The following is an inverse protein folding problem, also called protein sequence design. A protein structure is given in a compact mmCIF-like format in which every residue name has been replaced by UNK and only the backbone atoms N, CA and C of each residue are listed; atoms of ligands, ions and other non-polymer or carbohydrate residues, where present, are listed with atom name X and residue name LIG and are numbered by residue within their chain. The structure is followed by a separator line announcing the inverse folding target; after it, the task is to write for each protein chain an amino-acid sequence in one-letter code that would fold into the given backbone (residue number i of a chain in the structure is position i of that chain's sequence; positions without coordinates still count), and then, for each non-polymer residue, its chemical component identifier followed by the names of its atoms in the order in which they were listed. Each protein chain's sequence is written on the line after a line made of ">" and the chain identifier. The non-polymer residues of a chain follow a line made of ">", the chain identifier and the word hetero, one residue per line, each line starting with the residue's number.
data_IF_974395744294
#
_entry.id   IF_974395744294
#
_cell.length_a   1.000
_cell.length_b   1.000
_cell.length_c   1.000
_cell.angle_alpha   90.00
_cell.angle_beta   90.00
_cell.angle_gamma   90.00
#
_symmetry.space_group_name_H-M   'P 1'
#
loop_
_entity.id
_entity.type
_entity.pdbx_description
1 polymer ?
#
# COMPACT_ATOMS: atom_id res chain seq x y z
N UNK A 1 44.89 -70.65 -52.72
CA UNK A 1 44.75 -69.20 -51.90
C UNK A 1 43.33 -68.47 -51.98
N UNK A 2 42.60 -68.52 -50.96
CA UNK A 2 40.74 -67.73 -50.70
C UNK A 2 41.66 -66.04 -50.31
N UNK A 3 41.14 -65.42 -50.44
CA UNK A 3 41.12 -64.39 -49.25
C UNK A 3 40.12 -63.59 -49.23
N UNK A 4 39.70 -63.14 -47.99
CA UNK A 4 39.05 -63.00 -47.47
C UNK A 4 38.19 -61.53 -47.72
N UNK A 5 37.18 -61.39 -47.73
CA UNK A 5 36.56 -59.78 -48.05
C UNK A 5 35.85 -59.34 -46.66
N UNK A 6 36.64 -58.29 -46.58
CA UNK A 6 36.40 -57.07 -45.40
C UNK A 6 35.04 -56.41 -45.33
N UNK A 7 34.18 -56.63 -45.11
CA UNK A 7 32.48 -56.15 -44.85
C UNK A 7 32.76 -55.14 -44.01
N UNK A 8 32.75 -53.88 -44.20
CA UNK A 8 32.93 -52.31 -43.14
C UNK A 8 31.50 -51.83 -43.22
N UNK A 9 31.08 -52.24 -42.14
CA UNK A 9 29.21 -51.69 -41.73
C UNK A 9 30.07 -50.53 -41.20
N UNK A 10 29.26 -49.53 -41.55
CA UNK A 10 29.49 -48.34 -41.47
C UNK A 10 27.92 -48.13 -40.77
N UNK A 11 28.01 -47.38 -39.38
CA UNK A 11 27.27 -47.34 -38.29
C UNK A 11 26.51 -45.61 -38.21
N UNK A 12 25.49 -45.69 -39.00
CA UNK A 12 24.96 -44.24 -39.21
C UNK A 12 24.01 -43.97 -37.98
N UNK A 13 25.00 -42.93 -37.07
CA UNK A 13 24.27 -42.17 -35.97
C UNK A 13 23.81 -41.54 -36.70
N UNK A 14 21.89 -41.36 -36.29
CA UNK A 14 21.31 -40.28 -36.23
C UNK A 14 21.17 -39.78 -34.84
N UNK A 15 21.82 -38.59 -35.01
CA UNK A 15 21.63 -38.09 -33.76
C UNK A 15 20.69 -37.07 -33.72
N UNK A 16 18.94 -37.77 -33.04
CA UNK A 16 18.01 -36.92 -32.91
C UNK A 16 17.90 -35.51 -31.98
N UNK A 17 18.22 -34.50 -32.40
CA UNK A 17 17.93 -33.28 -31.81
C UNK A 17 16.71 -33.14 -31.41
N UNK A 18 16.80 -32.99 -30.12
CA UNK A 18 15.29 -32.66 -29.41
C UNK A 18 15.07 -31.62 -29.53
N UNK A 19 14.86 -31.12 -30.38
CA UNK A 19 14.59 -29.38 -30.34
C UNK A 19 13.10 -29.31 -29.07
N UNK A 20 13.46 -29.36 -27.45
CA UNK A 20 12.43 -28.93 -26.47
C UNK A 20 12.38 -27.34 -27.23
N UNK A 21 10.89 -27.43 -27.84
CA UNK A 21 10.35 -26.23 -28.43
C UNK A 21 9.87 -25.40 -26.53
N UNK A 22 10.60 -24.66 -26.11
CA UNK A 22 9.97 -23.45 -25.47
C UNK A 22 8.72 -22.77 -25.60
N UNK A 23 7.71 -23.85 -24.40
CA UNK A 23 6.34 -23.48 -25.04
C UNK A 23 6.51 -21.71 -24.38
N UNK A 24 6.11 -21.10 -25.94
CA UNK A 24 5.85 -19.37 -25.15
C UNK A 24 4.80 -19.30 -24.76
N UNK A 25 5.39 -18.76 -23.41
CA UNK A 25 4.18 -18.22 -22.41
C UNK A 25 3.54 -17.25 -22.85
N UNK A 26 1.59 -17.11 -22.85
CA UNK A 26 0.72 -16.40 -23.50
C UNK A 26 1.04 -14.75 -22.73
N UNK A 27 1.07 -14.34 -23.58
CA UNK A 27 0.88 -12.92 -22.85
C UNK A 27 0.08 -12.40 -22.63
N UNK A 28 -0.04 -11.85 -21.72
CA UNK A 28 -0.78 -11.28 -19.92
C UNK A 28 -0.50 -9.92 -20.38
N UNK A 29 -2.19 -9.11 -20.70
CA UNK A 29 -2.41 -7.21 -20.43
C UNK A 29 -2.82 -7.36 -19.57
N UNK A 30 -2.36 -6.61 -18.36
CA UNK A 30 -2.75 -6.27 -16.82
C UNK A 30 -3.58 -4.67 -17.11
N UNK A 31 -5.08 -4.94 -16.95
CA UNK A 31 -5.44 -3.39 -17.07
C UNK A 31 -5.48 -3.16 -15.59
N UNK A 32 -5.15 -2.08 -15.32
CA UNK A 32 -5.06 -1.82 -13.79
C UNK A 32 -5.06 -0.53 -13.72
N UNK A 33 -6.83 -0.23 -13.03
CA UNK A 33 -6.83 1.18 -12.42
C UNK A 33 -6.28 1.19 -11.32
N UNK A 34 -6.20 2.67 -10.59
CA UNK A 34 -4.89 3.13 -9.71
C UNK A 34 -5.94 4.17 -8.80
N UNK A 35 -6.02 3.70 -7.62
CA UNK A 35 -6.58 4.54 -6.26
C UNK A 35 -6.02 6.51 -6.25
N UNK A 36 -4.81 5.99 -6.82
CA UNK A 36 -3.66 7.23 -6.70
C UNK A 36 -2.98 7.98 -8.04
N UNK A 37 -3.49 9.41 -8.30
CA UNK A 37 -2.38 9.64 -9.90
C UNK A 37 -1.36 9.21 -9.51
N UNK A 38 -1.12 8.77 -10.74
CA UNK A 38 0.55 8.56 -11.62
C UNK A 38 1.85 9.93 -11.42
N UNK A 39 1.22 11.26 -11.10
CA UNK A 39 1.64 12.55 -10.41
C UNK A 39 2.14 12.40 -9.21
N UNK A 40 2.03 11.57 -8.01
CA UNK A 40 1.96 11.62 -7.01
C UNK A 40 3.00 10.94 -6.41
N UNK A 41 4.05 11.35 -5.61
CA UNK A 41 5.46 10.63 -5.57
C UNK A 41 5.16 9.43 -4.47
N UNK A 42 6.10 8.26 -4.26
CA UNK A 42 5.43 7.31 -3.47
C UNK A 42 3.75 6.73 -3.45
N UNK A 43 3.16 7.07 -3.88
CA UNK A 43 1.60 6.73 -3.79
C UNK A 43 1.19 5.90 -5.71
N UNK A 44 1.63 7.07 -6.38
CA UNK A 44 1.12 6.91 -7.88
C UNK A 44 2.20 5.97 -8.52
N UNK A 45 3.42 6.74 -8.06
CA UNK A 45 4.76 6.69 -8.87
C UNK A 45 4.98 5.25 -8.97
N UNK A 46 4.98 4.21 -7.91
CA UNK A 46 5.53 2.90 -7.73
C UNK A 46 4.69 1.90 -8.62
N UNK A 47 3.44 2.17 -9.21
CA UNK A 47 3.08 1.24 -9.89
C UNK A 47 3.21 1.61 -11.36
N UNK A 48 3.59 3.12 -11.38
CA UNK A 48 3.64 3.48 -12.88
C UNK A 48 5.10 2.99 -13.06
N UNK A 49 6.03 2.85 -11.96
CA UNK A 49 7.11 2.24 -12.38
C UNK A 49 7.35 0.74 -12.29
N UNK A 50 6.51 0.51 -11.83
CA UNK A 50 6.23 -1.30 -12.45
C UNK A 50 5.75 -1.44 -13.45
N UNK A 51 5.24 -0.69 -14.15
CA UNK A 51 4.22 -0.59 -15.39
C UNK A 51 5.32 -0.40 -16.96
N UNK A 52 6.53 0.65 -16.48
CA UNK A 52 7.29 0.82 -17.34
C UNK A 52 8.55 -0.51 -17.21
N UNK A 53 8.38 -1.44 -16.74
CA UNK A 53 9.66 -2.42 -15.99
C UNK A 53 9.16 -3.97 -16.50
N UNK A 54 7.59 -4.13 -16.26
CA UNK A 54 6.76 -5.19 -16.52
C UNK A 54 7.90 -5.97 -17.61
N UNK A 55 7.36 -5.12 -18.84
CA UNK A 55 7.46 -6.04 -20.27
C UNK A 55 8.78 -6.45 -19.75
N UNK A 56 10.09 -5.12 -19.91
CA UNK A 56 11.08 -6.20 -20.08
C UNK A 56 11.52 -7.06 -19.57
N UNK A 57 11.10 -7.41 -17.73
CA UNK A 57 11.43 -7.86 -17.00
C UNK A 57 10.79 -9.37 -17.10
N UNK A 58 9.77 -9.29 -17.53
CA UNK A 58 9.34 -10.37 -18.11
C UNK A 58 9.50 -11.15 -19.33
N UNK A 59 10.30 -10.57 -20.08
CA UNK A 59 10.49 -10.77 -21.44
C UNK A 59 9.70 -11.16 -22.59
N UNK A 60 8.84 -10.25 -22.21
CA UNK A 60 7.73 -9.66 -23.42
C UNK A 60 6.64 -10.25 -22.85
N UNK A 61 6.48 -11.06 -22.09
CA UNK A 61 5.30 -11.51 -21.96
C UNK A 61 4.57 -11.55 -21.14
N UNK A 62 4.49 -9.85 -20.29
CA UNK A 62 3.34 -9.20 -19.44
C UNK A 62 3.46 -7.98 -19.80
N UNK A 63 2.87 -7.33 -20.05
CA UNK A 63 2.23 -5.93 -20.39
C UNK A 63 1.03 -5.31 -19.63
N UNK A 64 1.48 -3.81 -18.62
CA UNK A 64 0.61 -3.35 -17.47
C UNK A 64 0.06 -1.77 -18.24
N UNK A 65 -1.21 -1.77 -18.01
CA UNK A 65 -1.83 -0.44 -18.72
C UNK A 65 -1.88 -0.23 -17.84
N UNK A 66 -1.61 1.19 -17.01
CA UNK A 66 -2.40 1.80 -15.82
C UNK A 66 -3.05 2.53 -16.30
N UNK A 67 -4.31 2.99 -15.50
CA UNK A 67 -5.60 3.69 -15.57
C UNK A 67 -5.79 4.96 -14.83
N UNK A 68 -5.67 6.13 -14.44
CA UNK A 68 -5.75 7.13 -13.55
C UNK A 68 -7.34 7.05 -13.14
N UNK A 69 -6.72 7.71 -12.02
CA UNK A 69 -8.04 7.35 -10.98
C UNK A 69 -9.22 7.71 -11.38
N UNK A 70 -10.34 6.62 -11.51
CA UNK A 70 -11.86 7.23 -12.46
C UNK A 70 -11.67 7.48 -13.84
N UNK A 71 -10.82 6.88 -14.35
CA UNK A 71 -11.21 6.49 -15.98
C UNK A 71 -11.58 5.73 -15.81
N UNK A 72 -11.31 4.43 -15.61
CA UNK A 72 -11.92 2.87 -16.06
C UNK A 72 -12.87 2.34 -14.68
N UNK A 73 -12.33 2.86 -13.24
CA UNK A 73 -13.16 2.56 -12.22
C UNK A 73 -12.94 3.34 -11.03
N UNK A 74 -13.74 3.61 -10.33
CA UNK A 74 -13.15 4.34 -9.03
C UNK A 74 -12.72 3.53 -8.03
N UNK A 75 -12.21 4.54 -7.63
CA UNK A 75 -11.09 4.20 -6.55
C UNK A 75 -11.60 3.35 -5.37
N UNK A 76 -12.49 3.61 -4.78
CA UNK A 76 -13.26 2.67 -4.25
C UNK A 76 -13.75 1.11 -4.31
N UNK A 77 -13.93 1.02 -5.71
CA UNK A 77 -14.28 0.50 -6.08
C UNK A 77 -13.58 -0.61 -6.98
N UNK A 78 -12.13 -0.63 -6.83
CA UNK A 78 -11.12 -1.16 -7.43
C UNK A 78 -11.48 -2.67 -6.70
N UNK A 79 -11.21 -2.90 -5.65
CA UNK A 79 -11.50 -4.33 -5.24
C UNK A 79 -12.22 -5.58 -5.74
N UNK A 80 -13.79 -4.68 -5.98
CA UNK A 80 -14.80 -5.34 -6.45
C UNK A 80 -14.87 -5.50 -7.71
N UNK A 81 -14.51 -4.34 -8.66
CA UNK A 81 -14.05 -4.61 -9.93
C UNK A 81 -12.86 -5.88 -10.54
N UNK A 82 -11.86 -5.96 -9.44
CA UNK A 82 -10.76 -7.01 -9.88
C UNK A 82 -11.49 -8.28 -9.66
N UNK A 83 -12.28 -8.52 -8.21
CA UNK A 83 -12.59 -9.60 -7.66
C UNK A 83 -13.55 -10.29 -8.86
N UNK A 84 -14.38 -9.36 -9.73
CA UNK A 84 -15.46 -9.52 -10.46
C UNK A 84 -15.00 -10.17 -12.16
N UNK A 85 -13.55 -9.76 -12.24
CA UNK A 85 -13.31 -9.67 -13.37
C UNK A 85 -13.65 -8.38 -14.25
N UNK A 86 -13.99 -7.69 -13.73
CA UNK A 86 -14.71 -6.57 -14.85
C UNK A 86 -13.01 -5.56 -15.53
N UNK A 87 -12.10 -6.09 -14.39
CA UNK A 87 -10.88 -5.64 -14.50
C UNK A 87 -9.81 -6.33 -14.30
N UNK A 88 -8.62 -6.64 -14.75
CA UNK A 88 -8.06 -8.08 -14.09
C UNK A 88 -6.91 -7.93 -13.52
N UNK A 89 -6.47 -6.84 -12.79
CA UNK A 89 -5.71 -6.07 -12.17
C UNK A 89 -6.32 -5.11 -11.67
N UNK A 90 -5.50 -4.02 -10.36
CA UNK A 90 -5.87 -2.90 -9.70
C UNK A 90 -4.86 -2.89 -8.65
N UNK A 91 -4.56 -1.51 -8.70
CA UNK A 91 -3.68 -0.77 -7.11
C UNK A 91 -4.19 0.42 -6.08
N UNK A 92 -4.32 -0.24 -5.51
CA UNK A 92 -4.71 1.01 -4.38
C UNK A 92 -4.11 0.46 -2.72
N UNK A 93 -5.18 0.66 -1.66
CA UNK A 93 -4.27 0.36 -0.46
C UNK A 93 -6.02 -0.49 0.21
N UNK A 94 -5.60 -1.45 1.07
CA UNK A 94 -6.44 -2.19 2.01
C UNK A 94 -7.23 -1.67 2.54
N UNK A 95 -6.81 -0.50 3.50
CA UNK A 95 -7.22 0.04 4.20
C UNK A 95 -9.06 0.79 3.45
N UNK A 96 -9.25 1.09 1.99
CA UNK A 96 -10.19 1.42 1.40
C UNK A 96 -11.35 0.36 1.33
N UNK A 97 -10.98 -0.63 1.88
CA UNK A 97 -12.05 -1.94 2.23
C UNK A 97 -12.39 -1.98 3.40
N UNK A 98 -11.86 -1.69 4.36
CA UNK A 98 -12.18 -1.75 6.24
C UNK A 98 -13.71 -1.47 6.15
N UNK A 99 -14.50 -0.94 5.65
CA UNK A 99 -15.96 -1.15 5.94
C UNK A 99 -16.79 -2.81 5.29
N UNK A 100 -16.17 -3.45 4.48
CA UNK A 100 -16.37 -4.66 3.78
C UNK A 100 -15.70 -5.40 4.67
N UNK A 101 -13.94 -5.14 5.48
CA UNK A 101 -13.25 -6.29 6.01
C UNK A 101 -12.88 -5.11 6.91
N UNK A 102 -13.06 -5.76 8.36
CA UNK A 102 -12.40 -4.81 9.58
C UNK A 102 -10.54 -4.95 9.54
N UNK A 103 -10.09 -6.08 9.11
CA UNK A 103 -8.96 -6.62 9.03
C UNK A 103 -8.36 -5.82 7.93
N UNK A 104 -9.02 -5.20 7.12
CA UNK A 104 -7.98 -5.17 6.33
C UNK A 104 -7.24 -3.84 5.97
N UNK A 105 -8.01 -2.83 7.38
CA UNK A 105 -7.18 -1.59 8.10
C UNK A 105 -5.66 -1.82 8.08
N UNK A 106 -5.65 -3.41 9.07
CA UNK A 106 -4.56 -4.05 9.65
C UNK A 106 -3.29 -4.10 8.60
N UNK A 107 -3.71 -4.27 7.85
CA UNK A 107 -2.58 -4.54 6.48
C UNK A 107 -2.37 -3.24 5.58
N UNK A 108 -3.08 -2.27 5.99
CA UNK A 108 -2.69 -0.60 4.89
C UNK A 108 -1.91 0.17 6.16
N UNK A 109 -2.35 0.40 7.52
CA UNK A 109 -1.70 1.54 7.88
C UNK A 109 -2.84 0.80 10.01
N UNK A 110 -1.31 1.74 10.69
CA UNK A 110 -1.77 0.97 11.81
C UNK A 110 -1.69 2.33 12.96
N UNK A 111 -2.17 2.59 13.68
CA UNK A 111 -1.94 4.17 14.63
C UNK A 111 -1.31 3.20 15.69
N UNK A 112 -0.04 3.82 15.70
CA UNK A 112 0.88 3.63 16.93
C UNK A 112 1.42 2.59 16.62
N UNK A 113 1.56 1.93 15.41
CA UNK A 113 1.14 0.86 14.59
C UNK A 113 3.27 0.46 14.00
N UNK A 114 3.99 -0.37 13.52
CA UNK A 114 4.88 -0.55 12.65
C UNK A 114 5.09 0.41 11.88
N UNK A 115 7.15 0.56 11.98
CA UNK A 115 7.36 1.24 10.79
C UNK A 115 7.69 0.97 9.76
N UNK A 116 7.97 1.38 8.41
CA UNK A 116 7.80 0.55 7.17
C UNK A 116 8.92 -0.81 7.31
N UNK A 117 10.24 -0.90 7.98
CA UNK A 117 11.20 -2.01 7.98
C UNK A 117 10.46 -2.87 9.10
N UNK A 118 9.99 -2.65 10.39
CA UNK A 118 9.35 -3.75 11.18
C UNK A 118 8.21 -4.35 10.15
N UNK A 119 7.10 -3.62 9.19
CA UNK A 119 5.76 -3.61 8.78
C UNK A 119 6.55 -4.98 7.31
N UNK A 120 7.24 -4.74 6.64
CA UNK A 120 7.99 -5.17 5.76
C UNK A 120 8.76 -6.59 6.60
N UNK A 121 9.40 -6.74 7.24
CA UNK A 121 9.43 -7.56 8.45
C UNK A 121 8.55 -8.47 8.71
N UNK A 122 7.76 -8.18 9.11
CA UNK A 122 6.10 -8.62 9.34
C UNK A 122 5.64 -9.52 8.12
N UNK A 123 5.38 -8.81 7.32
CA UNK A 123 4.58 -9.25 5.79
C UNK A 123 5.66 -10.10 5.03
N UNK A 124 6.77 -10.12 5.24
CA UNK A 124 7.66 -10.76 4.25
C UNK A 124 8.13 -12.18 4.94
N UNK A 125 8.34 -11.83 6.46
CA UNK A 125 9.58 -13.33 7.45
C UNK A 125 8.89 -13.42 8.65
N UNK A 126 7.08 -12.77 8.55
CA UNK A 126 6.63 -13.20 9.78
C UNK A 126 5.33 -14.00 8.60
N UNK A 127 4.08 -14.32 9.09
CA UNK A 127 2.22 -14.74 9.41
C UNK A 127 1.48 -13.66 8.04
N UNK A 128 2.53 -11.99 7.82
CA UNK A 128 1.58 -11.38 7.33
C UNK A 128 0.82 -11.48 6.40
N UNK A 129 1.95 -12.37 5.16
CA UNK A 129 1.15 -12.41 3.37
C UNK A 129 0.32 -12.86 3.91
N UNK A 130 0.42 -14.74 4.36
CA UNK A 130 -0.63 -15.59 4.25
C UNK A 130 -1.79 -15.03 5.39
N UNK A 131 -1.49 -14.52 6.03
CA UNK A 131 -3.35 -13.33 6.67
C UNK A 131 -3.57 -12.43 5.76
N UNK A 132 -3.15 -11.65 5.07
CA UNK A 132 -3.13 -10.86 3.69
C UNK A 132 -3.78 -11.74 2.63
N UNK A 133 -3.62 -12.55 2.13
CA UNK A 133 -4.17 -13.48 1.18
C UNK A 133 -5.34 -14.17 1.96
N UNK A 134 -4.98 -14.46 3.14
CA UNK A 134 -6.36 -15.49 3.68
C UNK A 134 -7.44 -14.39 4.08
N UNK A 135 -7.31 -13.59 4.18
CA UNK A 135 -8.43 -12.14 4.60
C UNK A 135 -9.40 -12.10 3.51
N UNK A 136 -8.63 -11.88 2.16
CA UNK A 136 -9.71 -12.00 0.75
C UNK A 136 -10.16 -13.37 0.75
N UNK A 137 -9.25 -14.00 0.85
CA UNK A 137 -9.88 -15.52 0.22
C UNK A 137 -11.12 -16.12 1.06
N UNK A 138 -11.30 -15.57 2.99
CA UNK A 138 -12.57 -15.86 3.44
C UNK A 138 -13.22 -15.09 3.44
N UNK A 139 -13.01 -13.67 2.96
CA UNK A 139 -14.22 -13.08 2.77
C UNK A 139 -14.63 -13.19 0.96
N UNK A 140 -14.15 -14.50 0.40
CA UNK A 140 -14.63 -14.58 -0.98
C UNK A 140 -14.23 -14.13 -2.31
N UNK A 141 -13.64 -13.19 -1.93
CA UNK A 141 -12.61 -12.19 -2.93
C UNK A 141 -11.85 -13.12 -4.26
N UNK A 142 -12.13 -13.11 -5.38
CA UNK A 142 -11.20 -13.74 -6.44
C UNK A 142 -9.66 -12.98 -7.00
N UNK A 143 -9.24 -12.30 -5.73
CA UNK A 143 -8.00 -11.87 -5.92
C UNK A 143 -6.45 -12.49 -5.33
N UNK A 144 -5.58 -12.00 -6.00
CA UNK A 144 -4.33 -12.50 -5.43
C UNK A 144 -4.25 -11.07 -5.15
N UNK A 145 -3.31 -11.05 -3.99
CA UNK A 145 -2.99 -9.89 -3.57
C UNK A 145 -1.14 -9.81 -3.22
N UNK A 146 -0.47 -8.82 -3.61
CA UNK A 146 0.76 -8.89 -3.73
C UNK A 146 1.16 -7.18 -2.92
N UNK A 147 1.58 -7.05 -1.98
CA UNK A 147 2.20 -5.67 -1.45
C UNK A 147 3.22 -5.05 -2.42
N UNK A 148 2.56 -4.08 -2.90
CA UNK A 148 3.72 -3.27 -4.02
C UNK A 148 4.06 -2.07 -3.89
N UNK A 149 3.71 -1.38 -3.00
CA UNK A 149 4.47 0.25 -2.35
C UNK A 149 4.23 0.05 -1.17
N UNK A 150 4.97 0.78 0.11
CA UNK A 150 5.16 0.99 1.11
C UNK A 150 5.33 2.48 1.10
N UNK A 151 5.35 3.16 2.25
CA UNK A 151 5.94 4.64 2.41
C UNK A 151 5.66 4.94 4.22
N UNK A 152 6.60 5.73 4.25
CA UNK A 152 7.46 5.73 5.78
C UNK A 152 6.26 6.85 6.60
N UNK A 153 6.37 7.38 7.54
CA UNK A 153 5.05 8.22 8.67
C UNK A 153 4.93 9.15 7.58
N UNK A 154 3.36 9.59 7.94
CA UNK A 154 3.01 10.75 6.87
C UNK A 154 2.89 11.80 8.21
N UNK A 155 2.02 12.85 7.83
CA UNK A 155 1.61 13.95 8.38
C UNK A 155 0.76 13.65 9.36
N UNK A 156 0.30 14.55 10.55
CA UNK A 156 -1.17 13.85 11.07
C UNK A 156 -2.53 14.46 10.49
N UNK A 157 -2.51 15.77 10.39
CA UNK A 157 -3.45 16.20 9.37
C UNK A 157 -3.21 17.63 9.07
N UNK A 158 -4.34 18.07 8.49
CA UNK A 158 -4.10 19.82 7.87
C UNK A 158 -5.66 20.05 8.22
N UNK A 159 -5.57 21.37 9.53
CA UNK A 159 -6.24 22.14 10.26
C UNK A 159 -6.30 23.55 9.74
N UNK A 160 -8.12 24.31 9.81
CA UNK A 160 -8.13 25.53 9.25
C UNK A 160 -7.73 26.73 10.56
N UNK A 161 -7.98 26.02 12.08
CA UNK A 161 -7.68 26.51 13.25
C UNK A 161 -6.43 25.38 13.78
N UNK A 162 -5.59 26.03 14.98
CA UNK A 162 -4.89 25.42 15.77
C UNK A 162 -5.59 24.55 16.57
N UNK A 163 -5.20 23.19 16.54
CA UNK A 163 -6.04 22.43 17.90
C UNK A 163 -4.68 22.31 19.29
N UNK A 164 -5.44 22.89 19.79
CA UNK A 164 -4.42 22.64 21.37
C UNK A 164 -4.53 22.07 22.47
N UNK A 165 -5.86 21.29 22.36
CA UNK A 165 -6.74 20.51 23.31
C UNK A 165 -7.76 19.40 22.79
N UNK A 166 -8.25 18.74 23.29
CA UNK A 166 -9.08 17.58 22.70
C UNK A 166 -10.64 18.22 22.57
N UNK A 167 -10.85 19.37 23.03
CA UNK A 167 -12.19 20.06 23.09
C UNK A 167 -12.02 20.66 21.76
N UNK A 168 -11.07 21.04 21.35
CA UNK A 168 -10.79 21.54 20.09
C UNK A 168 -10.86 20.88 18.17
N UNK A 169 -11.24 19.79 19.14
CA UNK A 169 -11.28 18.19 17.98
C UNK A 169 -13.15 18.33 17.59
N UNK A 170 -13.84 18.87 19.01
CA UNK A 170 -14.61 18.49 18.87
C UNK A 170 -15.99 19.34 17.78
N UNK A 171 -16.80 18.39 16.73
CA UNK A 171 -17.32 19.14 15.82
C UNK A 171 -16.76 19.92 14.41
N UNK A 172 -15.50 19.42 14.45
CA UNK A 172 -14.81 18.85 12.85
C UNK A 172 -15.20 17.99 12.45
N UNK A 173 -15.67 18.31 10.80
CA UNK A 173 -15.89 17.56 10.08
C UNK A 173 -14.69 17.41 9.18
N UNK A 174 -13.79 15.83 8.93
CA UNK A 174 -12.56 15.43 8.82
C UNK A 174 -12.60 14.53 7.73
N UNK A 175 -12.03 14.60 6.62
CA UNK A 175 -11.47 13.55 6.28
C UNK A 175 -10.42 12.53 6.65
N UNK A 176 -11.12 11.41 6.64
CA UNK A 176 -9.74 10.76 7.65
C UNK A 176 -9.77 9.47 6.71
N UNK A 177 -8.64 8.64 7.42
CA UNK A 177 -8.59 7.07 6.42
C UNK A 177 -8.39 6.16 7.47
N UNK A 178 -9.04 5.10 7.32
CA UNK A 178 -8.46 3.66 8.39
C UNK A 178 -8.82 3.80 9.97
N UNK A 179 -8.18 3.71 9.97
CA UNK A 179 -8.65 3.17 12.13
C UNK A 179 -7.95 4.29 12.70
N UNK A 180 -7.12 5.43 11.91
CA UNK A 180 -7.85 6.47 12.93
C UNK A 180 -8.69 7.43 12.77
N UNK A 181 -9.37 7.34 12.00
CA UNK A 181 -10.75 7.70 11.35
C UNK A 181 -11.63 7.55 12.94
N UNK A 182 -11.50 6.04 13.29
CA UNK A 182 -12.26 5.95 14.86
C UNK A 182 -12.08 5.91 15.27
N UNK A 183 -10.30 6.32 15.75
CA UNK A 183 -10.07 7.10 17.00
C UNK A 183 -11.07 8.78 17.37
N UNK A 184 -10.72 9.07 16.08
CA UNK A 184 -11.20 10.96 15.84
C UNK A 184 -12.60 10.49 16.25
N UNK A 185 -13.41 9.67 15.67
CA UNK A 185 -14.89 9.66 15.97
C UNK A 185 -14.84 9.64 17.09
N UNK A 186 -14.50 8.72 18.13
CA UNK A 186 -14.44 8.52 19.29
C UNK A 186 -14.12 10.04 20.45
N UNK A 187 -13.11 11.09 19.68
CA UNK A 187 -12.72 12.13 20.01
C UNK A 187 -13.79 13.06 19.73
N UNK A 188 -15.18 13.18 18.93
CA UNK A 188 -15.85 13.99 18.68
C UNK A 188 -16.03 14.89 17.07
N UNK A 189 -14.75 13.78 16.44
CA UNK A 189 -14.69 14.64 15.35
C UNK A 189 -15.66 13.26 14.27
N UNK A 190 -16.34 14.25 13.29
CA UNK A 190 -17.22 14.04 12.15
C UNK A 190 -16.10 13.07 11.21
N UNK A 191 -16.33 12.08 10.81
CA UNK A 191 -15.26 11.76 9.97
C UNK A 191 -15.97 10.85 8.40
N UNK A 192 -15.36 11.41 7.86
CA UNK A 192 -15.69 10.74 5.61
C UNK A 192 -14.01 10.26 4.94
N UNK A 193 -14.73 9.22 4.56
CA UNK A 193 -13.03 9.13 3.46
C UNK A 193 -13.77 9.32 2.18
N UNK A 194 -12.58 10.14 1.56
CA UNK A 194 -12.56 10.90 0.57
C UNK A 194 -11.51 9.73 -0.24
N UNK A 195 -11.82 9.71 -1.89
CA UNK A 195 -10.25 9.24 -2.72
C UNK A 195 -9.39 10.69 -2.63
N UNK A 196 -8.17 10.80 -2.82
CA UNK A 196 -7.66 11.95 -3.05
C UNK A 196 -7.90 13.33 -3.85
N UNK A 197 -8.61 12.68 -4.86
CA UNK A 197 -8.61 13.69 -5.81
C UNK A 197 -9.81 14.58 -5.23
N UNK A 198 -10.31 14.35 -4.31
CA UNK A 198 -12.01 15.04 -4.20
C UNK A 198 -11.24 15.55 -2.72
N UNK A 199 -10.57 15.97 -2.24
CA UNK A 199 -10.35 16.09 -0.89
C UNK A 199 -10.14 17.83 -0.81
N UNK A 200 -9.33 18.28 -1.76
CA UNK A 200 -9.21 20.01 -2.17
C UNK A 200 -10.56 20.42 -2.39
N UNK A 201 -11.77 20.07 -3.48
CA UNK A 201 -12.75 20.55 -3.58
C UNK A 201 -13.71 20.66 -2.36
N UNK A 202 -13.35 19.29 -1.44
CA UNK A 202 -14.24 19.02 -0.69
C UNK A 202 -13.74 20.82 0.97
N UNK A 203 -12.23 20.53 0.83
CA UNK A 203 -11.97 21.66 1.63
C UNK A 203 -12.51 22.85 1.20
N UNK A 204 -12.31 22.89 -0.22
CA UNK A 204 -12.66 24.48 -0.48
C UNK A 204 -14.17 25.05 -0.61
N UNK A 205 -14.89 23.36 -0.87
CA UNK A 205 -16.27 24.16 -0.54
C UNK A 205 -16.79 23.95 0.99
N UNK A 206 -15.88 23.76 1.75
CA UNK A 206 -16.36 23.72 3.21
C UNK A 206 -17.04 22.45 3.41
N UNK A 207 -17.16 21.44 2.89
CA UNK A 207 -18.04 20.40 2.80
C UNK A 207 -17.23 19.54 4.24
N UNK A 208 -15.46 19.65 4.29
CA UNK A 208 -14.85 19.52 5.45
C UNK A 208 -13.99 20.36 6.01
N UNK A 209 -13.53 20.67 7.30
CA UNK A 209 -13.04 21.43 7.87
C UNK A 209 -11.67 21.34 7.98
N UNK A 210 -10.70 19.70 7.86
CA UNK A 210 -9.89 19.24 8.11
C UNK A 210 -9.27 17.82 6.94
N UNK A 211 -8.33 17.78 7.20
CA UNK A 211 -8.17 16.48 6.15
C UNK A 211 -6.88 15.61 6.54
N UNK A 212 -6.60 14.52 7.22
CA UNK A 212 -4.50 13.92 6.72
C UNK A 212 -5.09 13.28 4.81
N UNK A 213 -4.01 12.96 4.79
CA UNK A 213 -3.98 12.31 3.52
C UNK A 213 -2.44 11.62 3.61
N UNK A 214 -1.45 12.37 3.40
CA UNK A 214 -0.41 11.26 3.19
C UNK A 214 0.75 12.26 3.89
N UNK A 215 1.94 11.99 3.08
CA UNK A 215 3.53 13.02 3.59
C UNK A 215 3.20 14.14 2.87
N UNK A 216 4.27 15.13 3.40
CA UNK A 216 4.14 16.59 3.00
C UNK A 216 4.35 17.06 1.54
N UNK A 217 5.54 16.07 0.77
CA UNK A 217 5.50 15.99 -0.70
C UNK A 217 4.32 15.71 -1.39
N UNK A 218 3.47 14.87 -0.91
CA UNK A 218 2.40 14.41 -1.85
C UNK A 218 0.97 15.46 -1.49
N UNK A 219 0.95 15.65 -0.51
CA UNK A 219 0.01 16.89 0.24
C UNK A 219 -0.12 17.88 -0.84
N UNK A 220 1.08 18.38 -0.74
CA UNK A 220 1.59 19.84 -1.51
C UNK A 220 1.44 19.62 -2.21
N UNK A 221 1.35 18.62 -3.68
CA UNK A 221 1.03 18.53 -4.78
C UNK A 221 -0.84 18.63 -4.59
N UNK A 222 -1.17 17.87 -4.06
CA UNK A 222 -2.67 18.19 -3.59
C UNK A 222 -3.16 19.58 -3.14
N UNK A 223 -2.59 20.18 -2.96
CA UNK A 223 -2.74 21.86 -2.68
C UNK A 223 -3.51 22.06 -1.76
N UNK A 224 -3.35 21.73 -0.57
CA UNK A 224 -3.93 21.80 0.55
C UNK A 224 -3.38 22.96 1.26
N UNK A 225 -2.56 23.43 1.56
CA UNK A 225 -1.52 24.19 1.92
C UNK A 225 -1.99 25.68 1.50
N UNK A 226 -2.64 25.71 0.31
CA UNK A 226 -4.02 27.21 -0.08
C UNK A 226 -5.18 27.10 0.66
N UNK A 227 -5.50 26.17 1.29
CA UNK A 227 -7.03 26.80 2.44
C UNK A 227 -7.04 26.00 3.51
N UNK A 228 -5.72 25.38 3.48
CA UNK A 228 -5.55 25.51 5.19
C UNK A 228 -4.15 24.96 6.11
N UNK A 229 -3.86 25.65 7.11
CA UNK A 229 -2.58 26.20 7.71
C UNK A 229 -1.75 25.88 8.56
N UNK A 230 -2.54 25.13 9.18
CA UNK A 230 -1.65 24.00 10.32
C UNK A 230 -1.66 22.76 9.77
N UNK A 231 -0.18 22.40 9.68
CA UNK A 231 -0.22 20.76 9.47
C UNK A 231 0.69 20.09 10.71
N UNK A 232 0.09 19.23 11.15
CA UNK A 232 0.29 18.25 12.41
C UNK A 232 1.49 17.12 12.40
N UNK A 233 2.00 17.07 13.56
CA UNK A 233 3.12 15.90 12.83
C UNK A 233 2.94 15.46 14.95
N UNK A 234 3.46 14.50 15.02
CA UNK A 234 3.73 12.95 14.13
C UNK A 234 2.67 12.28 13.49
N UNK A 235 2.42 11.57 12.47
CA UNK A 235 1.48 10.93 11.73
C UNK A 235 0.98 9.75 12.71
N UNK A 236 0.58 9.60 14.02
CA UNK A 236 0.38 8.46 14.65
C UNK A 236 -0.39 7.61 14.47
N UNK A 237 -0.97 8.31 13.12
CA UNK A 237 -2.10 6.99 13.03
C UNK A 237 -1.47 6.31 11.67
N UNK A 238 -0.36 6.79 11.09
CA UNK A 238 0.16 5.99 10.32
C UNK A 238 1.65 6.09 9.99
N UNK A 239 2.82 5.17 10.85
CA UNK A 239 3.43 5.06 10.83
C UNK A 239 4.31 4.42 9.51
N UNK A 240 3.86 3.63 8.58
CA UNK A 240 3.69 3.12 7.38
C UNK A 240 2.54 3.02 6.42
N UNK A 241 2.35 3.36 5.27
CA UNK A 241 1.47 2.53 4.95
C UNK A 241 1.65 1.56 3.27
N UNK A 242 1.15 0.62 3.28
CA UNK A 242 1.16 -0.35 2.54
C UNK A 242 0.25 -0.26 1.03
N UNK A 243 0.68 -0.46 -0.31
CA UNK A 243 -0.19 -0.38 -1.32
C UNK A 243 -0.28 -1.59 -1.74
N UNK A 244 -0.82 -1.93 -2.25
CA UNK A 244 -1.28 -3.39 -2.98
C UNK A 244 -1.80 -3.16 -4.53
N UNK A 245 -0.86 -4.46 -5.24
CA UNK A 245 -1.71 -4.83 -6.53
C UNK A 245 -2.54 -5.96 -5.99
N UNK A 246 -3.57 -5.50 -6.92
CA UNK A 246 -4.74 -6.69 -6.83
C UNK A 246 -4.78 -7.08 -8.19
N UNK A 247 -4.58 -8.45 -8.94
CA UNK A 247 -5.00 -9.44 -9.63
C UNK A 247 -5.70 -10.37 -9.10
N UNK A 248 -6.89 -10.39 -10.41
CA UNK A 248 -7.84 -11.52 -10.66
C UNK A 248 -7.27 -12.91 -10.64
N UNK A 249 -7.75 -13.52 -9.93
CA UNK A 249 -6.83 -14.85 -9.37
C UNK A 249 -7.19 -15.82 -10.68
N UNK A 250 -7.97 -15.78 -11.40
CA UNK A 250 -8.18 -16.57 -12.87
C UNK A 250 -7.03 -16.02 -13.89
N UNK A 251 -6.86 -14.61 -13.81
CA UNK A 251 -5.85 -13.99 -14.53
C UNK A 251 -4.39 -14.46 -13.85
N UNK A 252 -4.21 -14.41 -12.32
CA UNK A 252 -2.83 -14.65 -12.01
C UNK A 252 -2.59 -16.60 -12.09
N UNK A 253 -3.92 -17.43 -12.24
CA UNK A 253 -3.34 -19.05 -12.54
C UNK A 253 -3.55 -19.11 -13.97
N UNK A 254 -3.25 -18.16 -14.80
CA UNK A 254 -2.96 -18.36 -16.01
C UNK A 254 -1.66 -17.92 -16.72
N UNK A 255 -1.34 -16.96 -15.73
CA UNK A 255 0.38 -16.61 -15.59
C UNK A 255 1.44 -18.21 -15.06
N UNK A 256 2.55 -18.27 -16.03
CA UNK A 256 3.18 -18.94 -16.05
C UNK A 256 4.05 -19.12 -14.30
N UNK A 257 5.19 -19.75 -14.08
CA UNK A 257 5.73 -19.54 -12.86
C UNK A 257 6.80 -18.65 -13.33
N UNK A 258 6.96 -17.89 -14.21
CA UNK A 258 8.34 -16.62 -14.93
C UNK A 258 7.18 -15.75 -14.47
N UNK A 259 6.09 -15.33 -15.48
CA UNK A 259 5.51 -13.97 -14.87
C UNK A 259 4.77 -13.91 -13.40
N UNK A 260 4.01 -14.88 -12.79
CA UNK A 260 4.39 -14.40 -11.29
C UNK A 260 5.58 -14.31 -10.43
N UNK A 261 6.41 -14.38 -10.81
CA UNK A 261 8.10 -14.17 -9.99
C UNK A 261 8.05 -12.95 -10.94
N UNK A 262 8.13 -12.20 -12.18
CA UNK A 262 8.17 -11.11 -12.39
C UNK A 262 7.30 -9.90 -11.55
N UNK A 263 6.32 -10.28 -11.65
CA UNK A 263 5.21 -9.51 -11.10
C UNK A 263 5.52 -9.20 -9.64
N UNK A 264 5.70 -10.47 -8.94
CA UNK A 264 6.60 -10.48 -7.51
C UNK A 264 7.60 -9.75 -6.64
N UNK A 265 8.67 -9.99 -7.76
CA UNK A 265 10.15 -9.21 -7.72
C UNK A 265 9.64 -7.57 -8.12
N UNK A 266 8.83 -7.82 -9.01
CA UNK A 266 8.84 -6.30 -9.30
C UNK A 266 7.99 -5.48 -8.43
N UNK A 267 7.06 -5.90 -7.74
CA UNK A 267 6.47 -5.08 -6.13
C UNK A 267 7.64 -5.04 -5.21
N UNK A 268 8.02 -5.98 -4.67
CA UNK A 268 9.07 -5.87 -3.88
C UNK A 268 10.32 -4.88 -4.30
N UNK A 269 10.76 -4.62 -5.44
CA UNK A 269 11.45 -3.80 -5.45
C UNK A 269 10.70 -2.29 -5.59
N UNK A 270 9.56 -2.24 -5.73
CA UNK A 270 8.44 -1.39 -6.04
C UNK A 270 8.57 -0.27 -4.67
N UNK A 271 8.76 -1.30 -3.45
CA UNK A 271 8.68 -0.97 -1.86
C UNK A 271 9.77 -0.66 -2.03
N UNK A 272 10.90 -1.20 -1.74
CA UNK A 272 11.97 -0.38 -1.54
C UNK A 272 12.48 1.21 -2.19
N UNK A 273 11.61 1.11 -4.06
CA UNK A 273 12.14 2.38 -4.30
C UNK A 273 10.99 3.66 -3.94
N UNK A 274 9.49 3.31 -3.27
CA UNK A 274 8.84 4.20 -2.93
C UNK A 274 9.27 4.57 -1.49
N UNK A 275 9.88 3.86 -0.76
CA UNK A 275 10.47 4.68 0.50
C UNK A 275 11.35 5.45 -0.12
N UNK A 276 12.61 5.23 -0.60
CA UNK A 276 13.37 6.17 -1.02
C UNK A 276 13.26 7.20 -1.66
N UNK A 277 12.28 6.87 -2.55
CA UNK A 277 11.74 8.59 -3.41
C UNK A 277 10.90 9.32 -2.05
N UNK A 278 10.22 8.42 -1.36
CA UNK A 278 9.29 9.42 -0.26
C UNK A 278 9.95 10.02 0.55
N UNK A 279 10.62 9.48 1.30
CA UNK A 279 11.95 9.85 2.20
C UNK A 279 12.87 10.92 1.71
N UNK A 280 13.21 11.25 0.13
CA UNK A 280 14.00 11.84 -0.03
C UNK A 280 13.54 13.35 -0.77
N UNK A 281 11.87 13.34 -0.42
CA UNK A 281 11.31 14.45 -0.92
C UNK A 281 11.06 15.25 -0.12
N UNK A 282 10.79 14.60 1.41
CA UNK A 282 10.44 15.48 2.51
C UNK A 282 10.74 16.51 3.44
N UNK A 283 11.74 16.88 3.07
CA UNK A 283 12.48 18.10 4.01
C UNK A 283 12.24 19.10 2.62
N UNK A 284 12.41 19.11 1.67
CA UNK A 284 12.44 20.35 0.25
C UNK A 284 10.58 20.72 0.45
N UNK A 285 9.89 19.63 0.35
CA UNK A 285 8.41 19.92 1.12
C UNK A 285 7.80 20.61 2.07
N UNK A 286 8.75 19.99 3.32
CA UNK A 286 7.88 21.13 4.16
C UNK A 286 8.81 22.36 4.78
N UNK A 287 9.89 22.56 4.00
CA UNK A 287 10.65 24.07 3.55
C UNK A 287 9.58 24.99 2.89
N UNK A 288 9.10 24.33 1.51
CA UNK A 288 8.04 25.03 0.66
C UNK A 288 6.80 25.56 1.45
N UNK A 289 6.60 24.54 2.35
CA UNK A 289 5.57 24.73 2.97
C UNK A 289 5.25 25.79 3.82
N UNK A 290 6.49 26.13 4.56
CA UNK A 290 6.56 27.13 5.64
C UNK A 290 7.13 28.48 4.79
N UNK A 291 7.45 28.46 3.95
CA UNK A 291 7.22 29.53 2.07
C UNK A 291 6.51 30.20 2.16
N UNK A 292 5.26 29.55 2.26
CA UNK A 292 4.01 29.62 1.86
C UNK A 292 3.03 29.73 3.14
N UNK A 293 3.58 29.79 4.46
CA UNK A 293 2.66 30.43 5.24
C UNK A 293 1.76 28.84 6.02
N UNK A 294 2.65 28.18 5.97
CA UNK A 294 1.81 26.75 6.69
C UNK A 294 2.62 26.55 7.86
N UNK A 295 2.28 26.62 9.22
CA UNK A 295 2.56 26.13 10.62
C UNK A 295 2.48 24.64 10.40
N UNK A 296 3.94 24.28 10.79
CA UNK A 296 4.12 22.88 11.08
C UNK A 296 4.32 23.19 12.59
N UNK A 297 3.33 21.95 12.91
CA UNK A 297 2.66 22.04 14.29
C UNK A 297 3.07 20.77 15.32
N UNK A 298 3.39 20.28 16.41
CA UNK A 298 3.41 18.79 16.75
C UNK A 298 2.16 18.96 18.24
N UNK A 299 1.47 17.64 17.79
CA UNK A 299 0.91 17.18 19.23
C UNK A 299 1.86 17.26 20.57
N UNK A 300 1.24 17.75 21.82
CA UNK A 300 1.64 17.50 22.93
C UNK A 300 1.82 16.21 23.37
N UNK A 301 2.36 15.59 24.80
CA UNK A 301 2.14 14.89 24.37
C UNK A 301 0.85 14.24 25.32
N UNK A 302 0.42 14.72 26.33
CA UNK A 302 -1.22 14.59 26.37
C UNK A 302 -2.01 14.11 25.31
N UNK A 303 -2.33 15.14 23.95
CA UNK A 303 -2.73 14.30 22.77
C UNK A 303 -1.96 13.45 22.19
N UNK A 304 -0.85 12.64 22.34
CA UNK A 304 -0.68 11.58 21.70
C UNK A 304 -1.01 10.60 22.52
N UNK A 305 -0.87 11.01 23.84
CA UNK A 305 -1.50 9.45 25.13
C UNK A 305 -3.03 9.42 24.73
N UNK A 306 -3.88 10.88 24.70
CA UNK A 306 -5.14 10.43 24.57
C UNK A 306 -5.42 9.97 23.27
N UNK A 307 -4.67 10.02 22.08
CA UNK A 307 -4.81 9.16 20.51
C UNK A 307 -4.59 7.69 20.96
N UNK A 308 -3.04 7.61 21.66
CA UNK A 308 -2.86 6.41 22.14
C UNK A 308 -3.66 5.23 22.84
N UNK A 309 -4.28 6.00 23.97
CA UNK A 309 -5.42 5.31 24.77
C UNK A 309 -6.51 5.14 24.27
N UNK A 310 -7.21 6.36 23.25
CA UNK A 310 -8.71 5.77 22.53
C UNK A 310 -8.41 5.04 21.55
N UNK A 311 -7.39 4.39 21.00
CA UNK A 311 -6.79 3.98 19.72
C UNK A 311 -6.75 2.52 20.33
N UNK A 312 -6.41 1.70 21.52
CA UNK A 312 -6.45 0.62 21.75
C UNK A 312 -8.02 0.59 22.42
N UNK A 313 -9.08 0.93 22.76
CA UNK A 313 -10.39 1.31 22.81
C UNK A 313 -10.93 0.69 21.26
N UNK A 314 -10.34 1.10 20.47
CA UNK A 314 -10.86 1.26 18.96
C UNK A 314 -10.27 -0.56 18.86
N UNK A 315 -9.35 -0.54 19.35
CA UNK A 315 -9.13 -1.93 19.00
C UNK A 315 -9.57 -3.23 19.89
N UNK A 316 -9.94 -3.12 20.93
CA UNK A 316 -11.04 -3.40 22.02
C UNK A 316 -12.11 -4.17 21.44
N UNK A 317 -12.91 -3.00 20.19
CA UNK A 317 -13.59 -3.42 20.00
C UNK A 317 -13.98 -4.07 18.22
N UNK A 318 -12.83 -3.47 17.31
CA UNK A 318 -12.73 -4.14 16.58
C UNK A 318 -11.79 -5.76 16.69
N UNK A 319 -11.74 -6.16 17.84
CA UNK A 319 -11.60 -7.36 18.34
C UNK A 319 -12.64 -8.47 18.28
N UNK A 320 -13.80 -7.72 17.97
CA UNK A 320 -15.08 -8.41 17.88
C UNK A 320 -15.04 -9.06 16.72
N UNK A 321 -14.75 -8.55 15.42
CA UNK A 321 -14.39 -9.64 14.15
C UNK A 321 -13.11 -10.43 13.91
N UNK A 322 -13.38 -11.61 14.58
CA UNK A 322 -12.70 -12.91 14.38
C UNK A 322 -11.48 -12.64 13.46
N UNK A 323 -11.33 -12.49 12.57
CA UNK A 323 -10.46 -12.16 11.42
C UNK A 323 -9.55 -11.24 11.95
N UNK A 324 -10.42 -9.82 12.18
CA UNK A 324 -9.29 -8.68 12.75
C UNK A 324 -8.38 -8.96 14.32
N UNK A 325 -9.14 -9.62 14.64
CA UNK A 325 -8.66 -10.57 16.45
C UNK A 325 -7.09 -10.95 15.40
N UNK A 326 -7.29 -12.47 15.42
CA UNK A 326 -6.32 -12.80 14.34
C UNK A 326 -5.10 -12.21 13.88
N UNK A 327 -5.41 -11.48 13.05
CA UNK A 327 -4.39 -10.63 12.31
C UNK A 327 -3.98 -9.12 14.00
N UNK A 328 -4.56 -9.00 14.57
CA UNK A 328 -3.93 -8.26 15.26
C UNK A 328 -3.21 -8.97 16.15
N UNK A 329 -3.66 -10.03 17.09
CA UNK A 329 -3.40 -10.70 17.71
C UNK A 329 -1.63 -11.27 17.26
N UNK A 330 -0.96 -12.14 15.84
CA UNK A 330 -0.08 -11.91 15.34
C UNK A 330 0.69 -11.08 15.24
N UNK A 331 0.48 -9.99 14.62
CA UNK A 331 1.21 -8.46 14.45
C UNK A 331 1.77 -8.20 15.82
N UNK A 332 0.89 -8.12 16.89
CA UNK A 332 1.31 -7.86 18.28
C UNK A 332 2.42 -8.72 18.45
N UNK A 333 2.01 -9.75 18.25
CA UNK A 333 3.04 -10.95 18.85
C UNK A 333 4.74 -10.51 18.04
N UNK A 334 3.97 -10.35 16.90
CA UNK A 334 5.30 -10.09 16.13
C UNK A 334 6.22 -8.85 16.74
N UNK A 335 5.44 -7.91 16.72
CA UNK A 335 5.61 -6.26 17.33
C UNK A 335 6.96 -6.85 18.62
N UNK A 336 5.96 -7.29 19.64
CA UNK A 336 6.82 -7.67 20.77
C UNK A 336 8.23 -8.17 20.50
N UNK A 337 8.39 -9.03 20.01
CA UNK A 337 9.97 -9.18 19.65
C UNK A 337 10.56 -8.87 19.15
N UNK A 338 10.21 -7.80 17.71
CA UNK A 338 10.64 -6.73 17.20
C UNK A 338 11.57 -6.19 17.80
N UNK A 339 10.38 -5.28 19.25
CA UNK A 339 10.87 -4.49 19.63
C UNK A 339 12.29 -4.65 20.31
N UNK A 340 13.01 -6.22 20.90
CA UNK A 340 13.84 -6.44 21.31
C UNK A 340 14.89 -6.30 20.65
N UNK A 341 14.63 -6.06 19.18
CA UNK A 341 16.01 -6.02 18.67
C UNK A 341 16.04 -4.07 18.14
N UNK A 342 14.88 -3.91 17.71
CA UNK A 342 14.92 -2.21 17.49
C UNK A 342 15.11 -1.55 18.83
N UNK A 343 15.03 -1.62 20.39
CA UNK A 343 16.12 -1.05 21.33
C UNK A 343 17.46 -1.06 21.31
N UNK A 344 18.27 -2.27 20.73
CA UNK A 344 19.38 -2.46 20.83
C UNK A 344 19.87 -1.91 19.42
N UNK A 345 19.37 -2.34 18.63
CA UNK A 345 19.69 -2.36 16.96
C UNK A 345 19.88 -0.91 16.34
N UNK A 346 19.02 -0.14 17.22
CA UNK A 346 19.25 1.51 15.98
C UNK A 346 19.58 2.90 17.42
N UNK A 347 20.40 3.34 16.80
CA UNK A 347 20.68 4.69 17.64
C UNK A 347 19.32 5.50 17.86
N UNK A 348 19.15 6.20 19.24
CA UNK A 348 18.45 7.26 19.63
C UNK A 348 18.10 7.87 18.53
N UNK A 349 16.37 8.22 18.36
CA UNK A 349 16.12 9.21 17.42
C UNK A 349 16.99 10.75 18.58
N UNK A 350 17.31 11.70 18.17
CA UNK A 350 17.26 12.47 18.42
C UNK A 350 15.94 14.03 18.43
#
# INVERSE_FOLDING_TARGET
>A
MKRPISTTLKALTIATACFSGAAMADKVLLKTPIAFGTHLPALGTPIKWVSERITPVSGNTIKMKVYEPGKLVAPLEILDAVSSGKVNSGYATAGYWQGKMPAAALFSAVPFGPEAPEYMAWLFYGNGLDLYQGMYDQAGYNVKVLPCAIISPETSGWFKKPIEKPEDLKGITMRFFGLGGQVMEKLGVGTVQLPGGEIFGALEKGAIDATEFSQPAIDQRLGFHKIVKYNYFPGWHQQATVFELLINKDTWNKMDGNQQAAVETLCLASMTNSIAEGEAMQFEAMQKAQERGVELRYWNDDMLNLFETTWLDVVDEQKQDPYFKKVWDDMSTFRTNYQVWESKGFLPRQ
#
